data_IF_847057398311
#
_entry.id   IF_847057398311
#
_cell.length_a   1.000
_cell.length_b   1.000
_cell.length_c   1.000
_cell.angle_alpha   90.00
_cell.angle_beta   90.00
_cell.angle_gamma   90.00
#
_symmetry.space_group_name_H-M   'P 1'
#
loop_
_entity.id
_entity.type
_entity.pdbx_description
1 polymer ?
#
# COMPACT_ATOMS: atom_id res chain seq x y z
N UNK A 1 -25.79 -33.82 -15.91
CA UNK A 1 -25.30 -32.98 -14.61
C UNK A 1 -24.01 -31.80 -14.59
N UNK A 2 -23.71 -31.57 -15.90
CA UNK A 2 -22.33 -31.37 -16.27
C UNK A 2 -22.02 -29.81 -16.98
N UNK A 3 -23.72 -28.96 -17.69
CA UNK A 3 -23.53 -27.63 -18.00
C UNK A 3 -23.33 -26.91 -16.81
N UNK A 4 -23.92 -26.83 -15.58
CA UNK A 4 -23.28 -25.89 -14.75
C UNK A 4 -21.78 -25.25 -14.19
N UNK A 5 -21.36 -26.71 -14.48
CA UNK A 5 -19.82 -26.89 -14.27
C UNK A 5 -19.05 -26.23 -15.18
N UNK A 6 -19.22 -26.41 -16.76
CA UNK A 6 -18.67 -25.64 -17.73
C UNK A 6 -18.31 -24.18 -18.07
N UNK A 7 -20.09 -23.68 -17.62
CA UNK A 7 -20.22 -22.38 -17.57
C UNK A 7 -19.56 -22.03 -16.54
N UNK A 8 -19.29 -22.28 -15.44
CA UNK A 8 -18.49 -21.78 -14.22
C UNK A 8 -17.19 -21.64 -14.47
N UNK A 9 -16.30 -22.58 -15.26
CA UNK A 9 -15.19 -22.82 -15.60
C UNK A 9 -14.71 -21.88 -16.86
N UNK A 10 -15.48 -22.05 -17.63
CA UNK A 10 -15.49 -20.78 -19.05
C UNK A 10 -15.86 -19.53 -18.50
N UNK A 11 -16.33 -18.54 -17.65
CA UNK A 11 -16.89 -17.56 -17.31
C UNK A 11 -15.10 -17.43 -16.16
N UNK A 12 -15.09 -18.15 -15.15
CA UNK A 12 -13.39 -18.01 -14.68
C UNK A 12 -12.34 -17.73 -15.39
N UNK A 13 -12.04 -18.41 -16.79
CA UNK A 13 -11.01 -18.53 -17.65
C UNK A 13 -11.30 -16.93 -18.30
N UNK A 14 -12.28 -16.66 -18.11
CA UNK A 14 -12.36 -15.25 -19.32
C UNK A 14 -12.32 -14.44 -18.43
N UNK A 15 -12.45 -14.44 -17.02
CA UNK A 15 -12.00 -13.40 -15.89
C UNK A 15 -10.87 -13.42 -15.49
N UNK A 16 -9.77 -14.37 -15.40
CA UNK A 16 -8.51 -14.68 -15.22
C UNK A 16 -7.87 -13.54 -16.99
N UNK A 17 -8.36 -13.95 -17.55
CA UNK A 17 -7.89 -13.51 -18.94
C UNK A 17 -8.04 -11.83 -19.41
N UNK A 18 -8.70 -11.51 -18.54
CA UNK A 18 -9.03 -9.78 -18.87
C UNK A 18 -8.04 -9.30 -17.97
N UNK A 19 -7.76 -10.02 -15.98
CA UNK A 19 -6.94 -9.27 -15.31
C UNK A 19 -5.27 -9.73 -16.18
N UNK A 20 -5.63 -10.73 -16.48
CA UNK A 20 -3.84 -10.80 -17.23
C UNK A 20 -3.47 -9.73 -18.15
N UNK A 21 -4.39 -9.58 -18.73
CA UNK A 21 -4.74 -8.59 -20.11
C UNK A 21 -4.20 -7.39 -19.44
N UNK A 22 -5.06 -7.06 -18.51
CA UNK A 22 -4.90 -5.61 -17.64
C UNK A 22 -3.52 -5.51 -17.00
N UNK A 23 -3.03 -6.46 -16.27
CA UNK A 23 -1.38 -7.15 -15.93
C UNK A 23 -0.27 -6.57 -16.83
N UNK A 24 -0.43 -6.82 -18.39
CA UNK A 24 0.29 -6.49 -19.37
C UNK A 24 0.27 -5.44 -19.67
N UNK A 25 -0.82 -4.34 -19.29
CA UNK A 25 -0.39 -2.77 -19.46
C UNK A 25 -0.05 -2.15 -18.33
N UNK A 26 0.37 -2.51 -17.51
CA UNK A 26 0.59 -1.55 -16.24
C UNK A 26 2.22 -2.14 -15.75
N UNK A 27 2.36 -3.69 -15.97
CA UNK A 27 3.55 -3.99 -15.51
C UNK A 27 5.01 -3.18 -15.94
N UNK A 28 5.10 -3.02 -16.76
CA UNK A 28 6.39 -2.20 -17.08
C UNK A 28 6.63 -1.12 -16.60
N UNK A 29 5.50 -0.32 -16.00
CA UNK A 29 5.53 1.07 -15.55
C UNK A 29 5.81 0.68 -14.08
N UNK A 30 4.96 -0.10 -13.93
CA UNK A 30 4.94 -0.49 -11.98
C UNK A 30 6.47 -0.97 -11.85
N UNK A 31 6.88 -1.76 -12.57
CA UNK A 31 8.55 -2.23 -12.37
C UNK A 31 9.38 -1.23 -12.34
N UNK A 32 8.77 -0.32 -12.67
CA UNK A 32 9.63 1.23 -12.70
C UNK A 32 9.83 2.07 -11.43
N UNK A 33 8.73 1.88 -10.36
CA UNK A 33 8.69 2.41 -9.58
C UNK A 33 9.33 1.84 -8.41
N UNK A 34 10.17 2.81 -7.46
CA UNK A 34 10.79 2.77 -6.71
C UNK A 34 9.76 2.72 -5.44
N UNK A 35 9.53 1.91 -4.65
CA UNK A 35 9.44 1.93 -3.33
C UNK A 35 9.95 2.00 -2.04
N UNK A 36 9.72 2.19 -0.96
CA UNK A 36 10.27 2.16 0.51
C UNK A 36 10.31 0.55 0.86
N UNK A 37 11.03 -0.03 1.49
CA UNK A 37 11.19 -1.08 2.03
C UNK A 37 10.44 -1.39 3.66
N UNK A 38 11.23 -0.09 4.41
CA UNK A 38 11.00 -0.44 5.92
C UNK A 38 9.83 0.50 6.18
N UNK A 39 9.25 0.50 7.13
CA UNK A 39 8.32 1.06 8.01
C UNK A 39 8.56 1.18 9.50
N UNK A 40 9.03 2.21 9.30
CA UNK A 40 9.77 2.99 10.99
C UNK A 40 9.00 3.86 11.52
N UNK A 41 8.59 3.63 12.55
CA UNK A 41 8.18 4.76 13.91
C UNK A 41 8.79 4.93 15.14
N UNK A 42 8.44 5.77 15.72
CA UNK A 42 8.79 6.30 17.09
C UNK A 42 8.56 5.63 18.07
N UNK A 43 9.49 5.30 19.57
CA UNK A 43 9.58 5.13 20.55
C UNK A 43 10.35 5.78 21.67
N UNK A 44 10.30 5.26 22.92
CA UNK A 44 11.62 5.64 23.69
C UNK A 44 11.43 4.63 24.70
N UNK A 45 12.84 5.54 25.28
CA UNK A 45 13.42 4.80 26.43
C UNK A 45 13.07 5.93 27.45
N UNK A 46 12.46 5.19 28.42
CA UNK A 46 12.01 5.99 29.89
C UNK A 46 13.49 6.10 31.05
N UNK A 47 14.02 6.65 31.77
CA UNK A 47 15.09 6.77 32.86
C UNK A 47 15.02 5.34 33.52
N UNK A 48 14.54 4.24 33.46
CA UNK A 48 14.46 3.11 34.19
C UNK A 48 14.77 2.55 33.06
N UNK A 49 14.90 2.65 31.72
CA UNK A 49 14.97 1.51 30.53
C UNK A 49 14.01 0.90 29.98
N UNK A 50 12.67 1.43 30.00
CA UNK A 50 11.81 0.48 29.77
C UNK A 50 11.51 0.96 28.18
N UNK A 51 11.05 0.68 27.56
CA UNK A 51 10.53 0.94 26.19
C UNK A 51 9.21 1.09 26.36
N UNK A 52 8.46 2.58 25.30
CA UNK A 52 7.19 3.21 25.32
C UNK A 52 7.32 3.60 24.23
N UNK A 53 5.58 3.28 23.61
CA UNK A 53 5.33 4.35 22.67
C UNK A 53 5.35 5.05 22.63
N UNK A 54 5.64 6.55 21.30
CA UNK A 54 6.04 7.67 21.42
C UNK A 54 4.35 8.77 20.62
N UNK A 55 3.55 8.87 21.68
CA UNK A 55 2.27 9.20 21.39
C UNK A 55 2.13 10.62 20.70
N UNK A 56 3.25 11.24 21.00
CA UNK A 56 3.72 12.72 20.19
C UNK A 56 3.57 12.69 18.54
N UNK A 57 3.87 11.07 18.01
CA UNK A 57 4.34 11.51 16.79
C UNK A 57 3.93 9.84 16.65
N UNK A 58 2.85 9.33 16.13
CA UNK A 58 2.52 7.86 15.49
C UNK A 58 2.22 7.87 14.15
N UNK A 59 2.99 8.97 13.59
CA UNK A 59 3.16 8.88 11.61
C UNK A 59 4.34 7.41 11.75
N UNK A 60 4.01 7.31 10.26
CA UNK A 60 4.72 6.27 9.86
C UNK A 60 5.86 6.57 8.35
N UNK A 61 7.15 6.26 8.92
CA UNK A 61 7.92 7.21 7.86
C UNK A 61 9.16 5.58 7.18
N UNK A 62 9.48 5.86 6.36
CA UNK A 62 10.48 5.23 5.35
C UNK A 62 11.99 5.14 5.88
N UNK A 63 12.71 4.13 5.71
CA UNK A 63 14.02 4.01 5.53
C UNK A 63 14.56 5.50 5.71
N UNK A 64 14.73 6.52 4.54
CA UNK A 64 15.00 7.34 3.64
C UNK A 64 14.54 8.48 4.96
N UNK A 65 13.43 8.77 5.15
CA UNK A 65 13.21 9.66 6.21
C UNK A 65 12.89 9.91 7.80
N UNK A 66 13.03 8.29 8.03
CA UNK A 66 12.50 8.32 9.93
C UNK A 66 13.90 9.22 10.76
N UNK A 67 14.98 9.30 10.27
CA UNK A 67 16.00 9.48 11.19
C UNK A 67 15.88 11.27 10.80
N UNK A 68 15.79 11.71 9.55
CA UNK A 68 16.06 13.41 9.93
C UNK A 68 14.29 14.03 10.45
N UNK A 69 12.97 13.16 10.09
CA UNK A 69 12.24 13.40 11.47
C UNK A 69 12.23 12.83 12.81
N UNK A 70 13.33 12.21 13.45
CA UNK A 70 13.44 12.15 14.51
C UNK A 70 14.44 13.67 15.09
N UNK A 71 15.48 14.08 14.09
CA UNK A 71 16.23 14.93 14.53
C UNK A 71 15.26 16.24 15.10
N UNK A 72 13.85 16.76 13.90
CA UNK A 72 12.82 17.41 14.15
C UNK A 72 12.40 17.16 15.23
N UNK A 73 11.44 16.42 15.47
CA UNK A 73 11.20 15.70 16.61
C UNK A 73 11.98 16.59 18.13
N UNK A 74 13.00 16.11 18.64
CA UNK A 74 14.12 16.15 19.45
C UNK A 74 14.47 17.75 19.41
N UNK A 75 14.54 18.42 18.29
CA UNK A 75 14.49 20.04 18.17
C UNK A 75 13.52 21.29 18.19
N UNK A 76 12.08 20.32 17.71
CA UNK A 76 10.81 20.89 17.92
C UNK A 76 10.26 21.15 19.39
N UNK A 77 10.41 22.72 19.76
CA UNK A 77 10.33 23.13 20.99
C UNK A 77 8.53 23.42 21.48
N UNK A 78 7.70 22.60 20.60
CA UNK A 78 6.18 22.37 20.91
C UNK A 78 5.77 21.12 21.28
N UNK A 79 7.15 20.11 21.46
CA UNK A 79 6.67 19.11 21.73
C UNK A 79 6.92 19.07 23.09
N UNK A 80 6.10 18.34 23.89
CA UNK A 80 6.52 17.83 25.29
C UNK A 80 6.57 16.37 25.57
N UNK A 81 7.55 16.47 25.93
CA UNK A 81 8.41 14.95 26.13
C UNK A 81 7.84 14.40 27.36
N UNK A 82 7.64 13.12 27.03
CA UNK A 82 6.62 12.33 28.76
C UNK A 82 8.08 12.60 29.33
N UNK A 83 6.96 12.15 30.56
CA UNK A 83 7.64 12.61 32.63
C UNK A 83 8.88 10.99 32.18
N UNK A 84 9.95 11.49 32.99
CA UNK A 84 11.20 10.17 32.59
C UNK A 84 11.62 10.09 31.11
N UNK A 85 11.39 10.99 29.96
CA UNK A 85 11.87 10.61 29.11
C UNK A 85 13.13 10.45 28.84
N UNK A 86 14.15 10.12 28.37
CA UNK A 86 15.88 9.77 27.86
C UNK A 86 15.82 9.48 26.49
N UNK A 87 15.87 8.45 25.84
CA UNK A 87 16.02 8.64 24.12
C UNK A 87 14.83 8.52 23.19
N UNK A 88 15.25 9.23 22.42
CA UNK A 88 13.56 8.75 21.32
C UNK A 88 14.29 7.48 19.96
N UNK A 89 14.26 6.75 20.09
CA UNK A 89 14.40 5.67 19.06
C UNK A 89 13.44 5.66 17.72
N UNK A 90 13.84 5.00 17.11
CA UNK A 90 13.41 4.42 15.62
C UNK A 90 13.69 3.03 15.54
N UNK A 91 12.22 2.48 15.60
CA UNK A 91 11.46 1.26 15.74
C UNK A 91 11.34 0.61 14.35
N UNK A 92 11.60 -0.56 13.63
CA UNK A 92 11.36 -0.63 12.26
C UNK A 92 10.78 -2.17 12.06
N UNK A 93 9.59 -1.85 11.20
CA UNK A 93 9.14 -3.50 10.59
C UNK A 93 9.28 -3.20 9.68
N UNK A 94 9.93 -4.52 8.71
CA UNK A 94 10.06 -5.20 7.37
C UNK A 94 9.08 -5.85 6.97
N UNK A 95 8.22 -6.47 8.16
CA UNK A 95 6.91 -7.22 7.52
C UNK A 95 5.70 -6.93 8.04
N UNK A 96 4.88 -5.99 8.24
CA UNK A 96 4.15 -5.19 8.74
C UNK A 96 3.02 -5.68 8.08
N UNK A 97 2.22 -6.93 8.38
CA UNK A 97 0.82 -6.93 7.41
C UNK A 97 0.27 -5.80 8.14
N UNK A 98 -0.30 -5.26 6.38
CA UNK A 98 -0.66 -3.64 6.33
C UNK A 98 -2.32 -3.80 5.75
N UNK A 99 -3.11 -3.53 6.03
CA UNK A 99 -4.46 -3.47 5.23
C UNK A 99 -3.90 -2.47 3.92
N UNK A 100 -4.06 -2.66 2.94
CA UNK A 100 -3.58 -1.79 1.76
C UNK A 100 -2.35 -1.21 1.54
N UNK A 101 -1.73 0.33 0.79
CA UNK A 101 -0.73 0.39 1.03
C UNK A 101 -0.60 1.53 1.75
N UNK A 102 0.81 0.95 3.09
CA UNK A 102 1.23 2.06 3.48
C UNK A 102 1.56 3.07 3.02
N UNK A 103 2.12 4.10 3.36
CA UNK A 103 2.78 5.60 2.85
C UNK A 103 3.62 6.00 3.72
N UNK A 104 4.38 6.66 3.08
CA UNK A 104 5.30 7.24 4.15
C UNK A 104 4.78 8.74 4.74
N UNK A 105 4.72 9.01 5.80
CA UNK A 105 3.60 10.43 6.28
C UNK A 105 4.81 11.97 5.48
N UNK A 106 6.25 11.00 5.51
CA UNK A 106 7.15 12.35 4.93
C UNK A 106 6.85 12.71 3.72
N UNK A 107 7.45 11.41 3.06
CA UNK A 107 7.99 11.33 1.34
C UNK A 107 6.36 11.13 0.10
N UNK A 108 5.25 10.52 0.87
CA UNK A 108 4.40 10.15 0.27
C UNK A 108 4.79 8.37 -0.48
N UNK A 109 5.94 8.33 -0.50
CA UNK A 109 6.19 7.27 -0.85
C UNK A 109 5.86 5.88 -0.14
N UNK A 110 5.73 4.95 -1.15
CA UNK A 110 4.77 3.75 -1.02
C UNK A 110 5.55 2.91 -0.13
N UNK A 111 5.90 2.02 1.18
CA UNK A 111 6.33 1.52 2.00
C UNK A 111 5.55 0.32 1.44
N UNK A 112 6.49 -0.69 0.73
CA UNK A 112 6.37 -2.06 0.54
C UNK A 112 6.45 -3.12 1.51
N UNK A 113 5.75 -3.26 2.72
CA UNK A 113 5.82 -4.29 3.82
C UNK A 113 4.57 -5.53 3.20
N UNK A 114 4.17 -6.38 4.39
CA UNK A 114 3.08 -7.09 3.71
C UNK A 114 1.84 -6.62 3.52
N UNK A 115 1.02 -6.47 2.33
CA UNK A 115 -0.07 -6.16 1.95
C UNK A 115 -1.55 -6.95 2.37
N UNK A 116 -2.14 -6.83 3.29
CA UNK A 116 -3.62 -7.73 3.16
C UNK A 116 -4.45 -7.07 2.39
N UNK A 117 -5.28 -7.25 1.97
CA UNK A 117 -6.06 -6.51 1.11
C UNK A 117 -7.60 -6.76 1.89
N UNK A 118 -8.45 -5.64 1.86
CA UNK A 118 -9.76 -5.21 2.25
C UNK A 118 -10.82 -5.18 1.14
N UNK A 119 -12.20 -5.45 1.03
CA UNK A 119 -13.02 -4.76 0.38
C UNK A 119 -13.19 -2.98 0.33
N UNK A 120 -12.88 -2.59 1.48
CA UNK A 120 -12.85 -1.05 1.45
C UNK A 120 -11.75 -0.35 0.90
N UNK A 121 -10.74 -1.01 0.67
CA UNK A 121 -9.38 -0.60 0.28
C UNK A 121 -9.43 -0.36 -1.21
N UNK A 122 -10.03 -1.27 -1.78
CA UNK A 122 -10.25 -1.56 -3.08
C UNK A 122 -11.49 -0.48 -3.62
N UNK A 123 -12.27 0.08 -2.86
CA UNK A 123 -13.68 0.47 -3.09
C UNK A 123 -13.45 1.90 -3.92
N UNK A 124 -11.82 2.36 -3.08
CA UNK A 124 -11.44 3.65 -3.49
C UNK A 124 -11.26 3.71 -4.92
N UNK A 125 -10.91 2.45 -5.59
CA UNK A 125 -10.75 2.14 -7.15
C UNK A 125 -11.36 2.13 -8.24
N UNK A 126 -12.52 1.61 -7.60
CA UNK A 126 -13.95 0.35 -7.99
C UNK A 126 -14.65 2.12 -8.37
N UNK A 127 -14.71 2.68 -7.50
CA UNK A 127 -15.46 4.17 -7.52
C UNK A 127 -14.78 5.10 -7.90
N UNK A 128 -13.79 5.20 -8.99
CA UNK A 128 -13.13 6.38 -9.75
C UNK A 128 -14.31 6.18 -10.60
N UNK A 129 -14.77 7.81 -11.39
CA UNK A 129 -14.98 8.20 -12.71
C UNK A 129 -14.36 7.84 -13.54
N UNK A 130 -14.31 7.99 -15.00
CA UNK A 130 -13.65 7.38 -15.95
C UNK A 130 -12.52 9.09 -16.14
N UNK A 131 -13.06 10.06 -15.65
CA UNK A 131 -11.87 11.05 -15.83
C UNK A 131 -10.61 11.11 -14.52
N UNK A 132 -11.30 10.59 -13.07
CA UNK A 132 -10.26 9.94 -12.87
C UNK A 132 -9.73 9.04 -13.02
N UNK A 133 -9.72 7.96 -13.83
CA UNK A 133 -9.03 6.96 -14.08
C UNK A 133 -8.23 7.22 -15.27
N UNK A 134 -8.36 8.02 -16.27
CA UNK A 134 -7.39 8.76 -17.22
C UNK A 134 -6.04 10.20 -16.38
N UNK A 135 -6.59 10.49 -15.36
CA UNK A 135 -5.80 11.28 -14.22
C UNK A 135 -4.59 10.33 -13.84
N UNK A 136 -5.54 9.55 -13.01
CA UNK A 136 -3.89 8.36 -12.22
C UNK A 136 -3.05 7.88 -13.69
N UNK A 137 -3.41 8.03 -14.63
CA UNK A 137 -2.19 6.84 -15.49
C UNK A 137 -1.22 7.58 -15.79
N UNK A 138 -1.24 9.45 -15.32
CA UNK A 138 -0.13 9.84 -15.33
C UNK A 138 1.31 9.57 -14.50
N UNK A 139 0.44 9.11 -13.44
CA UNK A 139 1.56 8.54 -12.07
C UNK A 139 2.43 7.40 -12.64
N UNK A 140 3.33 7.34 -12.34
CA UNK A 140 3.99 5.38 -11.63
C UNK A 140 3.79 4.84 -10.01
N UNK A 141 3.19 5.91 -9.38
CA UNK A 141 2.72 5.47 -8.10
C UNK A 141 1.18 4.49 -8.60
N UNK A 142 0.39 5.09 -9.19
CA UNK A 142 -1.01 4.39 -9.86
C UNK A 142 -0.72 3.30 -10.27
N UNK A 143 0.33 3.03 -11.32
CA UNK A 143 0.51 1.91 -12.44
C UNK A 143 0.96 0.94 -11.03
N UNK A 144 1.91 1.42 -9.67
CA UNK A 144 2.38 -0.25 -9.20
C UNK A 144 1.50 -0.44 -8.15
N UNK A 145 0.53 0.45 -7.42
CA UNK A 145 -0.73 0.08 -7.02
C UNK A 145 -1.60 -0.86 -7.77
N UNK A 146 -1.61 -0.63 -9.04
CA UNK A 146 -2.78 -1.03 -9.76
C UNK A 146 -2.07 -2.85 -9.82
N UNK A 147 -0.90 -2.87 -10.23
CA UNK A 147 -0.11 -4.26 -10.58
C UNK A 147 -0.32 -4.94 -9.33
N UNK A 148 -0.06 -4.51 -8.01
CA UNK A 148 -0.02 -5.11 -6.68
C UNK A 148 -1.45 -5.57 -6.47
N UNK A 149 -2.59 -5.16 -6.72
CA UNK A 149 -4.27 -5.65 -6.75
C UNK A 149 -4.08 -6.48 -7.73
N UNK A 150 -3.82 -6.63 -8.70
CA UNK A 150 -3.97 -7.32 -9.80
C UNK A 150 -3.20 -8.60 -9.55
N UNK A 151 -2.01 -8.45 -9.23
CA UNK A 151 -1.00 -9.44 -9.03
C UNK A 151 -1.31 -10.81 -7.92
N UNK A 152 -1.34 -12.03 -8.23
CA UNK A 152 -1.86 -13.11 -7.03
C UNK A 152 -0.48 -13.17 -5.85
N UNK A 153 -0.08 -12.91 -5.88
CA UNK A 153 0.63 -12.39 -4.73
C UNK A 153 0.30 -12.09 -3.56
N UNK A 154 -1.00 -11.50 -3.27
CA UNK A 154 -1.28 -11.12 -2.31
C UNK A 154 -2.60 -11.12 -1.85
N UNK A 155 -3.62 -12.19 -3.05
CA UNK A 155 -4.34 -12.99 -2.32
C UNK A 155 -5.61 -12.33 -2.99
N UNK A 156 -5.45 -10.63 -3.21
CA UNK A 156 -6.78 -9.87 -3.69
C UNK A 156 -7.51 -10.64 -5.33
N UNK A 157 -7.14 -10.95 -6.20
CA UNK A 157 -7.46 -11.79 -6.92
C UNK A 157 -8.22 -12.77 -6.81
N UNK A 158 -8.10 -13.73 -5.69
CA UNK A 158 -8.43 -14.92 -5.16
C UNK A 158 -9.90 -14.27 -3.91
N UNK A 159 -9.66 -13.24 -3.20
CA UNK A 159 -10.92 -12.81 -2.34
C UNK A 159 -11.42 -12.09 -2.79
N UNK A 160 -11.04 -10.98 -3.96
CA UNK A 160 -12.01 -9.97 -4.07
C UNK A 160 -11.76 -9.97 -5.98
N UNK A 161 -12.04 -11.12 -6.18
CA UNK A 161 -12.19 -11.20 -8.37
C UNK A 161 -13.19 -10.37 -8.69
N UNK A 162 -14.03 -10.34 -8.06
CA UNK A 162 -15.05 -9.01 -8.67
C UNK A 162 -14.82 -7.48 -8.90
N UNK A 163 -13.73 -6.81 -7.86
CA UNK A 163 -13.47 -5.97 -8.12
C UNK A 163 -12.52 -5.56 -8.71
N UNK A 164 -11.66 -6.79 -8.33
CA UNK A 164 -10.12 -6.83 -9.24
C UNK A 164 -10.62 -6.75 -11.03
N UNK A 165 -11.78 -7.61 -11.49
CA UNK A 165 -12.17 -7.30 -12.87
C UNK A 165 -12.49 -6.26 -13.28
N UNK A 166 -13.37 -5.39 -12.02
CA UNK A 166 -13.68 -3.67 -12.09
C UNK A 166 -12.57 -2.95 -12.63
N UNK A 167 -11.40 -3.45 -12.01
CA UNK A 167 -10.22 -2.40 -12.02
C UNK A 167 -9.79 -2.77 -13.02
N UNK A 168 -9.32 -4.15 -13.84
CA UNK A 168 -9.04 -4.44 -14.69
C UNK A 168 -9.38 -4.06 -16.25
N UNK A 169 -10.83 -4.02 -16.11
CA UNK A 169 -11.82 -3.65 -17.06
C UNK A 169 -11.22 -2.02 -17.28
N UNK A 170 -11.54 -1.46 -16.53
CA UNK A 170 -11.23 0.32 -15.88
C UNK A 170 -9.53 0.88 -16.76
N UNK A 171 -8.66 -0.44 -16.37
CA UNK A 171 -7.57 -0.37 -17.04
C UNK A 171 -7.78 -0.57 -18.57
N UNK A 172 -8.15 -1.45 -18.94
CA UNK A 172 -8.31 -1.86 -20.28
C UNK A 172 -8.82 -1.06 -21.02
N UNK A 173 -9.65 -0.08 -20.85
CA UNK A 173 -10.63 0.76 -21.19
C UNK A 173 -10.14 2.31 -21.07
N UNK A 174 -9.02 2.76 -20.07
CA UNK A 174 -8.87 3.73 -19.71
C UNK A 174 -7.08 4.55 -20.30
N UNK A 175 -6.83 3.52 -20.13
CA UNK A 175 -4.94 3.07 -20.20
C UNK A 175 -4.21 2.59 -21.08
N UNK A 176 -5.21 1.83 -22.06
CA UNK A 176 -4.66 1.49 -23.35
C UNK A 176 -4.23 3.19 -24.32
#
# INVERSE_FOLDING_TARGET
MDTNKSIQDDTQSCQMAVIASAIAVVKDLADKYEYKQDSNWFEYYDKDGCLCAFDEDQGTYCEDCSEERKEEILNDSKIEFPEGFDELIVSTESSKENEGFLNCDCCGEIIQCAIIWNEQELENWTKLDSENWKICKNEPYHYYQVYKILEGCWGATDEFSEECLIIAENVLKHWL
#
